data_IF_439983917521
#
_entry.id   IF_439983917521
#
_cell.length_a   1.000
_cell.length_b   1.000
_cell.length_c   1.000
_cell.angle_alpha   90.00
_cell.angle_beta   90.00
_cell.angle_gamma   90.00
#
_symmetry.space_group_name_H-M   'P 1'
#
loop_
_entity.id
_entity.type
_entity.pdbx_description
1 polymer ?
#
# COMPACT_ATOMS: atom_id res chain seq x y z
N UNK A 1 0.90 -1.61 -27.29
CA UNK A 1 0.63 -0.66 -26.82
C UNK A 1 -0.56 -0.53 -25.80
N UNK A 2 0.06 -0.12 -24.36
CA UNK A 2 -1.56 -0.33 -23.36
C UNK A 2 -1.93 0.98 -23.80
N UNK A 3 -3.54 1.22 -24.01
CA UNK A 3 -4.26 2.35 -23.77
C UNK A 3 -4.25 3.40 -22.13
N UNK A 4 -3.86 4.36 -22.12
CA UNK A 4 -3.75 5.16 -21.00
C UNK A 4 -4.61 6.22 -21.28
N UNK A 5 -5.52 6.46 -20.14
CA UNK A 5 -7.11 6.51 -19.38
C UNK A 5 -6.25 7.75 -18.34
N UNK A 6 -7.10 9.26 -18.55
CA UNK A 6 -6.82 10.21 -17.48
C UNK A 6 -7.88 10.78 -16.71
N UNK A 7 -8.13 10.48 -15.41
CA UNK A 7 -9.36 10.54 -14.54
C UNK A 7 -8.78 11.90 -13.83
N UNK A 8 -10.04 13.00 -13.72
CA UNK A 8 -10.26 13.88 -12.77
C UNK A 8 -10.79 13.65 -11.51
N UNK A 9 -9.62 13.13 -10.16
CA UNK A 9 -10.55 12.95 -9.17
C UNK A 9 -10.79 14.31 -8.10
N UNK A 10 -11.75 15.06 -8.31
CA UNK A 10 -11.91 16.03 -7.65
C UNK A 10 -12.05 16.38 -6.24
N UNK A 11 -12.37 14.91 -5.45
CA UNK A 11 -12.00 14.63 -4.32
C UNK A 11 -11.02 14.59 -3.76
N UNK A 12 -9.85 14.95 -4.50
CA UNK A 12 -8.51 14.88 -3.86
C UNK A 12 -7.48 16.21 -4.01
N UNK A 13 -8.16 17.37 -3.30
CA UNK A 13 -7.85 18.81 -4.00
C UNK A 13 -6.12 18.61 -3.05
N UNK A 14 -5.20 19.69 -3.56
CA UNK A 14 -3.90 19.11 -2.25
C UNK A 14 -3.97 19.42 -0.88
N UNK A 15 -5.47 20.49 -0.12
CA UNK A 15 -5.58 21.11 0.72
C UNK A 15 -7.44 20.80 0.82
N UNK A 16 -7.59 20.08 1.96
CA UNK A 16 -6.53 19.75 3.30
C UNK A 16 -5.67 18.80 3.30
N UNK A 17 -5.01 18.32 4.02
CA UNK A 17 -3.49 17.45 4.21
C UNK A 17 -4.22 16.28 3.71
N UNK A 18 -5.58 15.68 4.57
CA UNK A 18 -6.12 14.78 4.25
C UNK A 18 -6.52 14.15 2.66
N UNK A 19 -6.75 15.14 2.22
CA UNK A 19 -6.83 15.20 0.72
C UNK A 19 -5.81 14.71 -0.16
N UNK A 20 -4.48 15.36 0.23
CA UNK A 20 -3.26 14.91 -0.21
C UNK A 20 -2.87 13.95 -0.29
N UNK A 21 -2.68 13.45 0.57
CA UNK A 21 -2.60 11.86 1.53
C UNK A 21 -3.75 10.75 0.92
N UNK A 22 -4.78 11.48 0.30
CA UNK A 22 -5.46 10.36 -0.33
C UNK A 22 -5.05 10.22 -1.83
N UNK A 23 -4.62 10.91 -2.45
CA UNK A 23 -4.11 11.17 -3.96
C UNK A 23 -2.98 10.18 -3.60
N UNK A 24 -2.06 10.62 -2.65
CA UNK A 24 -0.80 10.34 -2.84
C UNK A 24 -0.89 8.42 -2.31
N UNK A 25 -2.19 7.94 -1.57
CA UNK A 25 -2.37 6.60 -1.42
C UNK A 25 -2.79 5.98 -2.80
N UNK A 26 -3.80 6.80 -2.95
CA UNK A 26 -4.27 6.18 -4.53
C UNK A 26 -3.08 5.77 -5.49
N UNK A 27 -2.75 7.21 -5.90
CA UNK A 27 -1.36 6.79 -6.77
C UNK A 27 -0.31 5.55 -6.65
N UNK A 28 0.22 5.79 -5.02
CA UNK A 28 0.71 4.39 -4.67
C UNK A 28 0.12 3.06 -4.68
N UNK A 29 -1.22 2.85 -4.38
CA UNK A 29 -1.52 1.99 -4.61
C UNK A 29 -2.13 1.57 -5.91
N UNK A 30 -2.39 2.39 -6.91
CA UNK A 30 -2.44 2.12 -8.30
C UNK A 30 -1.17 1.42 -9.12
N UNK A 31 -0.06 2.61 -8.41
CA UNK A 31 0.82 2.05 -8.68
C UNK A 31 1.70 0.32 -9.10
N UNK A 32 1.46 0.06 -7.18
CA UNK A 32 1.90 -1.22 -6.91
C UNK A 32 1.16 -2.47 -7.59
N UNK A 33 -0.20 -2.04 -7.58
CA UNK A 33 -0.80 -3.34 -7.38
C UNK A 33 -1.63 -3.50 -9.13
N UNK A 34 -1.70 -2.18 -10.09
CA UNK A 34 -2.48 -2.42 -11.29
C UNK A 34 -1.50 -2.16 -12.59
N UNK A 35 -0.65 -0.64 -12.35
CA UNK A 35 0.08 -0.40 -13.43
C UNK A 35 1.26 0.49 -12.86
N UNK A 36 2.08 -0.28 -13.01
CA UNK A 36 3.67 0.49 -12.53
C UNK A 36 3.74 1.63 -13.72
N UNK A 37 3.41 1.96 -14.80
CA UNK A 37 3.43 2.99 -15.07
C UNK A 37 2.61 4.35 -15.04
N UNK A 38 1.84 4.34 -13.85
CA UNK A 38 1.02 4.65 -13.31
C UNK A 38 1.25 6.42 -12.85
N UNK A 39 0.89 7.43 -13.42
CA UNK A 39 1.25 8.66 -12.93
C UNK A 39 0.19 9.94 -12.51
N UNK A 40 0.59 10.72 -11.39
CA UNK A 40 -0.59 11.54 -10.85
C UNK A 40 0.32 12.57 -10.99
N UNK A 41 -0.85 13.93 -11.57
CA UNK A 41 -0.36 15.34 -10.60
C UNK A 41 -1.26 16.37 -10.25
N UNK A 42 -1.58 17.23 -10.29
CA UNK A 42 -2.24 18.43 -9.78
C UNK A 42 -2.39 19.10 -10.57
N UNK A 43 -3.88 19.43 -11.15
CA UNK A 43 -4.26 20.32 -12.72
C UNK A 43 -5.51 21.14 -11.31
N UNK A 44 -5.28 22.57 -11.26
CA UNK A 44 -6.86 23.51 -10.84
C UNK A 44 -7.19 22.43 -9.80
N UNK A 45 -6.60 22.61 -8.50
CA UNK A 45 -6.83 21.62 -7.35
C UNK A 45 -7.55 20.35 -7.52
N UNK A 46 -7.13 19.69 -8.61
CA UNK A 46 -7.70 18.46 -8.47
C UNK A 46 -6.41 17.78 -9.23
N UNK A 47 -6.64 15.82 -8.24
CA UNK A 47 -5.44 15.09 -8.92
C UNK A 47 -6.05 14.53 -9.95
N UNK A 48 -4.96 14.13 -10.58
CA UNK A 48 -5.05 13.70 -12.14
C UNK A 48 -4.54 12.61 -12.19
N UNK A 49 -5.24 11.12 -12.38
CA UNK A 49 -4.38 10.07 -12.59
C UNK A 49 -4.55 9.69 -14.28
N UNK A 50 -3.02 9.22 -14.40
CA UNK A 50 -2.68 8.97 -15.90
C UNK A 50 -2.68 7.28 -15.67
N UNK A 51 -3.49 6.24 -16.00
CA UNK A 51 -2.80 5.15 -15.97
C UNK A 51 -3.65 4.57 -17.18
N UNK A 52 -3.56 2.48 -16.85
CA UNK A 52 -4.39 1.48 -18.02
C UNK A 52 -5.64 1.68 -17.95
N UNK A 53 -6.20 2.38 -16.57
CA UNK A 53 -7.37 2.13 -15.59
C UNK A 53 -8.40 3.50 -16.30
N UNK A 54 -9.60 2.89 -16.77
CA UNK A 54 -10.83 4.11 -17.18
C UNK A 54 -11.37 3.76 -15.46
N UNK A 55 -12.66 4.86 -15.52
CA UNK A 55 -13.27 4.79 -14.27
C UNK A 55 -13.68 3.61 -13.89
N UNK A 56 -14.45 2.69 -15.06
CA UNK A 56 -15.23 1.27 -14.24
C UNK A 56 -14.25 0.97 -13.25
N UNK A 57 -12.87 0.56 -14.61
CA UNK A 57 -11.70 -0.56 -13.73
C UNK A 57 -11.16 0.06 -12.23
N UNK A 58 -10.93 1.15 -12.46
CA UNK A 58 -10.39 2.35 -11.59
C UNK A 58 -11.06 1.27 -10.18
N UNK A 59 -12.97 1.62 -10.03
CA UNK A 59 -13.83 1.77 -9.15
C UNK A 59 -13.78 -0.27 -8.56
N UNK A 60 -13.97 -0.74 -9.79
CA UNK A 60 -13.87 -2.44 -9.78
C UNK A 60 -12.49 -2.46 -8.91
N UNK A 61 -11.39 -1.85 -9.54
CA UNK A 61 -10.14 -2.18 -8.65
C UNK A 61 -10.29 -2.12 -6.99
N UNK A 62 -10.89 -1.10 -6.54
CA UNK A 62 -11.42 -0.67 -5.25
C UNK A 62 -11.85 -1.42 -4.39
N UNK A 63 -13.35 -1.80 -5.65
CA UNK A 63 -14.50 -2.35 -4.34
C UNK A 63 -13.71 -4.19 -4.37
N UNK A 64 -13.36 -4.77 -5.42
CA UNK A 64 -13.59 -6.10 -5.40
C UNK A 64 -11.81 -6.78 -5.42
N UNK A 65 -11.05 -6.05 -5.92
CA UNK A 65 -9.37 -6.29 -6.01
C UNK A 65 -8.28 -5.97 -4.91
N UNK A 66 -8.53 -4.83 -4.61
CA UNK A 66 -7.95 -3.73 -3.46
C UNK A 66 -7.45 -4.92 -2.19
N UNK A 67 -6.01 -4.83 -2.32
CA UNK A 67 -5.61 -5.56 -1.41
C UNK A 67 -4.85 -4.70 -0.40
N UNK A 68 -5.33 -4.35 0.48
CA UNK A 68 -4.58 -3.71 1.69
C UNK A 68 -3.00 -3.78 2.25
N UNK A 69 -1.93 -3.03 2.19
CA UNK A 69 -0.90 -3.37 2.85
C UNK A 69 -0.89 -3.96 4.45
N UNK A 70 -0.06 -5.00 4.82
CA UNK A 70 -0.65 -5.53 6.06
C UNK A 70 0.31 -4.16 7.26
N UNK A 71 -0.42 -3.65 8.22
CA UNK A 71 -0.33 -2.88 8.91
C UNK A 71 0.75 -3.73 10.02
N UNK A 72 2.05 -3.91 10.24
CA UNK A 72 2.62 -4.38 11.09
C UNK A 72 3.33 -3.30 12.02
N UNK A 73 3.22 -3.09 12.60
CA UNK A 73 4.13 -2.55 14.48
C UNK A 73 4.98 -3.78 15.03
N UNK A 74 6.07 -3.92 14.46
CA UNK A 74 7.41 -4.79 14.83
C UNK A 74 7.29 -4.49 16.51
N UNK A 75 7.70 -2.94 16.17
CA UNK A 75 8.52 -2.15 17.48
C UNK A 75 6.96 -2.56 18.87
N UNK A 76 5.56 -2.81 18.78
CA UNK A 76 4.86 -3.14 19.99
C UNK A 76 5.47 -4.22 20.72
N UNK A 77 5.33 -4.00 22.05
CA UNK A 77 5.45 -5.15 23.30
C UNK A 77 4.36 -5.85 23.20
N UNK A 78 4.70 -7.61 22.56
CA UNK A 78 3.62 -8.29 22.50
C UNK A 78 2.98 -8.54 21.00
N UNK A 79 4.18 -7.75 19.91
CA UNK A 79 3.59 -8.08 18.22
C UNK A 79 4.09 -9.43 18.07
N UNK A 80 4.60 -10.43 18.59
CA UNK A 80 4.77 -11.40 18.02
C UNK A 80 6.57 -11.64 17.55
N UNK A 81 7.02 -10.68 17.37
CA UNK A 81 8.47 -10.35 16.88
C UNK A 81 9.67 -10.55 17.87
N UNK A 82 9.39 -10.61 19.47
CA UNK A 82 10.38 -10.90 20.39
C UNK A 82 10.34 -12.34 20.96
N UNK A 83 11.17 -12.27 21.55
CA UNK A 83 11.10 -14.36 22.03
C UNK A 83 10.59 -14.44 23.10
N UNK A 84 9.78 -13.52 24.08
CA UNK A 84 9.11 -13.55 25.16
C UNK A 84 7.33 -12.98 24.66
N UNK A 85 7.49 -13.34 23.49
CA UNK A 85 5.84 -12.54 22.63
C UNK A 85 5.28 -13.76 21.92
N UNK A 86 3.77 -14.00 22.14
CA UNK A 86 3.12 -15.13 21.71
C UNK A 86 3.52 -14.97 20.08
N UNK A 87 4.14 -15.73 19.42
CA UNK A 87 4.51 -15.98 18.06
C UNK A 87 3.35 -16.81 17.11
N UNK A 88 2.14 -17.05 18.39
CA UNK A 88 1.45 -18.42 17.29
C UNK A 88 0.26 -17.44 16.00
N UNK A 89 0.47 -16.23 16.59
CA UNK A 89 -0.64 -15.23 15.26
C UNK A 89 0.28 -14.87 14.03
N UNK A 90 1.30 -14.51 14.49
CA UNK A 90 2.43 -14.57 13.29
C UNK A 90 3.03 -15.75 12.53
N UNK A 91 3.08 -16.70 12.98
CA UNK A 91 2.96 -17.88 12.83
C UNK A 91 2.15 -18.42 11.38
N UNK A 92 0.53 -18.02 11.94
CA UNK A 92 -0.35 -18.40 11.11
C UNK A 92 -0.34 -17.68 10.10
N UNK A 93 -0.28 -16.14 9.79
CA UNK A 93 0.32 -15.47 8.88
C UNK A 93 0.81 -15.89 8.08
N UNK A 94 2.33 -16.03 8.76
CA UNK A 94 3.29 -16.80 7.81
C UNK A 94 3.00 -17.82 6.73
N UNK A 95 1.50 -18.99 7.32
CA UNK A 95 1.46 -19.87 7.09
C UNK A 95 0.42 -19.32 6.04
N UNK A 96 -0.53 -18.31 6.16
CA UNK A 96 -1.76 -18.19 5.58
C UNK A 96 -1.61 -18.33 3.97
N UNK A 97 -2.06 -18.89 3.04
CA UNK A 97 -2.00 -18.63 1.47
C UNK A 97 -2.95 -17.50 0.75
N UNK A 98 -3.77 -17.26 1.76
CA UNK A 98 -4.26 -16.02 1.73
C UNK A 98 -4.04 -14.68 1.13
N UNK A 99 -4.04 -14.10 -0.31
CA UNK A 99 -3.69 -13.05 -1.06
C UNK A 99 -3.17 -11.85 0.09
N UNK A 100 -4.33 -11.33 0.82
CA UNK A 100 -4.35 -10.52 1.55
C UNK A 100 -4.02 -10.37 2.62
N UNK A 101 -3.25 -11.86 3.41
CA UNK A 101 -2.01 -11.81 4.10
C UNK A 101 -0.94 -12.53 3.74
N UNK A 102 -0.73 -12.07 2.24
CA UNK A 102 0.50 -12.72 1.90
C UNK A 102 1.60 -11.68 2.55
N UNK A 103 2.71 -12.13 2.50
CA UNK A 103 3.82 -11.32 3.01
C UNK A 103 4.39 -10.60 2.28
N UNK A 104 4.38 -8.90 1.59
CA UNK A 104 5.39 -8.50 0.46
C UNK A 104 6.76 -8.97 0.95
N UNK A 105 7.51 -9.23 -0.34
CA UNK A 105 8.82 -9.84 -0.58
C UNK A 105 9.99 -8.79 0.85
N UNK A 106 9.79 -7.52 1.25
CA UNK A 106 10.40 -6.61 1.63
C UNK A 106 10.42 -7.28 2.94
N UNK A 107 9.35 -7.69 3.82
CA UNK A 107 9.21 -8.12 4.95
C UNK A 107 9.64 -9.75 5.17
N UNK A 108 9.87 -10.30 4.39
CA UNK A 108 10.37 -11.65 4.39
C UNK A 108 11.89 -11.43 5.46
N UNK A 109 12.30 -10.43 4.98
CA UNK A 109 13.63 -9.78 5.59
C UNK A 109 13.71 -9.69 6.56
N UNK A 110 12.67 -9.05 7.12
CA UNK A 110 12.52 -8.84 8.67
C UNK A 110 12.36 -10.22 9.74
N UNK A 111 11.69 -11.04 8.67
CA UNK A 111 11.07 -12.15 9.70
C UNK A 111 12.28 -13.01 9.76
N UNK A 112 13.47 -12.86 9.41
CA UNK A 112 14.61 -13.96 9.38
C UNK A 112 16.14 -13.25 10.15
N UNK A 113 15.71 -11.87 10.17
CA UNK A 113 16.87 -11.32 11.04
C UNK A 113 16.73 -10.58 12.43
N UNK A 114 17.20 -11.42 12.96
CA UNK A 114 17.21 -11.01 14.73
C UNK A 114 18.49 -10.60 15.15
N UNK A 115 18.79 -9.33 14.32
CA UNK A 115 19.73 -8.41 14.48
C UNK A 115 19.35 -7.09 14.03
N UNK A 116 19.30 -6.05 15.25
CA UNK A 116 19.45 -4.68 15.25
C UNK A 116 20.13 -3.86 14.12
N UNK A 117 19.18 -2.96 13.23
CA UNK A 117 19.73 -1.84 13.21
C UNK A 117 18.75 -1.24 12.81
N UNK A 118 18.13 -0.57 14.00
CA UNK A 118 17.35 1.11 14.22
C UNK A 118 17.90 1.64 12.70
N UNK A 119 16.98 1.87 11.99
CA UNK A 119 16.96 2.97 11.01
C UNK A 119 16.30 3.98 11.61
N UNK A 120 17.02 4.90 12.26
CA UNK A 120 16.98 6.22 12.77
C UNK A 120 17.02 7.27 12.00
N UNK A 121 16.29 7.47 11.51
CA UNK A 121 16.66 9.14 10.90
C UNK A 121 16.87 9.77 11.43
N UNK A 122 18.40 9.96 11.72
CA UNK A 122 19.00 11.55 11.61
C UNK A 122 20.54 11.12 10.50
#
# INVERSE_FOLDING_TARGET
>A
MSTTHTLTLAGCAPVPLAHYLKALGILRVVSEQKDPNATGRWYRDQFVLTSTLNREALLTFFLEEYQPTPVLAPWNGGSGFHPKDNSKALESVAKSESPHLSWPIEWKRCAGTTQKTAFMMH
#
